data_IF_466785554708
#
_entry.id   IF_466785554708
#
_cell.length_a   1.000
_cell.length_b   1.000
_cell.length_c   1.000
_cell.angle_alpha   90.00
_cell.angle_beta   90.00
_cell.angle_gamma   90.00
#
_symmetry.space_group_name_H-M   'P 1'
#
loop_
_entity.id
_entity.type
_entity.pdbx_description
1 polymer ?
#
# COMPACT_ATOMS: atom_id res chain seq x y z
N UNK A 1 9.89 12.47 -13.23
CA UNK A 1 8.85 12.15 -12.28
C UNK A 1 8.36 10.33 -12.60
N UNK A 2 8.87 9.68 -12.17
CA UNK A 2 8.51 8.19 -12.33
C UNK A 2 7.04 7.94 -11.73
N UNK A 3 6.23 7.41 -12.94
CA UNK A 3 4.94 7.57 -12.82
C UNK A 3 4.75 5.98 -11.98
N UNK A 4 3.52 6.13 -11.26
CA UNK A 4 3.38 4.47 -10.85
C UNK A 4 3.13 3.50 -11.96
N UNK A 5 3.30 2.25 -12.19
CA UNK A 5 3.75 1.69 -13.28
C UNK A 5 3.49 0.29 -13.38
N UNK A 6 2.43 -0.78 -13.96
CA UNK A 6 2.18 -1.79 -13.68
C UNK A 6 2.76 -2.81 -12.77
N UNK A 7 3.90 -2.59 -13.11
CA UNK A 7 5.09 -3.53 -12.17
C UNK A 7 4.73 -3.05 -11.03
N UNK A 8 5.33 -1.75 -10.79
CA UNK A 8 5.12 -1.56 -9.02
C UNK A 8 3.68 -1.96 -8.44
N UNK A 9 2.68 -1.95 -9.33
CA UNK A 9 1.35 -2.43 -8.79
C UNK A 9 1.25 -3.51 -8.74
N UNK A 10 1.92 -4.16 -9.55
CA UNK A 10 1.58 -5.89 -9.04
C UNK A 10 2.66 -6.54 -8.09
N UNK A 11 3.47 -5.51 -7.43
CA UNK A 11 4.70 -6.22 -6.63
C UNK A 11 4.11 -5.63 -5.59
N UNK A 12 3.48 -4.45 -5.67
CA UNK A 12 2.37 -4.06 -4.36
C UNK A 12 1.10 -5.09 -4.02
N UNK A 13 0.61 -5.59 -4.78
CA UNK A 13 -0.69 -6.42 -4.48
C UNK A 13 -0.11 -7.70 -3.65
N UNK A 14 1.51 -7.97 -4.38
CA UNK A 14 2.21 -9.48 -3.91
C UNK A 14 2.23 -9.30 -2.49
N UNK A 15 2.92 -8.16 -2.16
CA UNK A 15 3.50 -7.42 -1.31
C UNK A 15 2.30 -7.28 -0.05
N UNK A 16 1.29 -6.98 -0.35
CA UNK A 16 0.39 -6.57 0.72
C UNK A 16 -0.37 -7.69 0.87
N UNK A 17 -0.91 -8.95 0.27
CA UNK A 17 -1.45 -10.40 -0.03
C UNK A 17 -0.46 -10.87 1.23
N UNK A 18 1.05 -11.13 1.30
CA UNK A 18 2.13 -11.43 2.31
C UNK A 18 1.86 -10.65 3.67
N UNK A 19 1.56 -10.02 3.65
CA UNK A 19 1.58 -9.09 4.94
C UNK A 19 0.36 -8.51 5.32
N UNK A 20 -0.57 -9.36 4.79
CA UNK A 20 -2.71 -8.98 5.03
C UNK A 20 -2.82 -8.46 6.12
N UNK A 21 -2.39 -9.83 6.94
CA UNK A 21 -2.87 -9.69 8.51
C UNK A 21 -2.67 -8.66 9.62
N UNK A 22 -1.31 -8.05 8.68
CA UNK A 22 -0.47 -6.67 9.45
C UNK A 22 -0.62 -5.32 9.10
N UNK A 23 -1.08 -5.42 7.53
CA UNK A 23 -2.11 -4.29 6.83
C UNK A 23 -3.41 -4.08 7.38
N UNK A 24 -4.33 -5.20 7.75
CA UNK A 24 -5.78 -5.31 7.87
C UNK A 24 -5.73 -6.16 9.26
N UNK A 25 -5.22 -5.41 9.95
CA UNK A 25 -5.40 -5.99 11.60
C UNK A 25 -7.16 -5.65 12.17
N UNK A 26 -7.39 -6.88 12.29
CA UNK A 26 -8.87 -6.53 13.00
C UNK A 26 -9.17 -6.45 14.20
N UNK A 27 -7.81 -5.71 15.15
CA UNK A 27 -8.24 -5.00 15.91
C UNK A 27 -7.42 -3.89 16.24
N UNK A 28 -7.99 -2.70 16.32
CA UNK A 28 -6.87 -1.45 16.38
C UNK A 28 -7.03 -0.84 17.27
N UNK A 29 -5.69 -1.28 17.74
CA UNK A 29 -5.07 -0.71 19.03
C UNK A 29 -3.75 -0.13 18.75
N UNK A 30 -3.04 0.82 19.90
CA UNK A 30 -2.03 1.61 19.01
C UNK A 30 -0.97 0.64 18.75
N UNK A 31 -0.67 -0.63 19.22
CA UNK A 31 0.46 -1.04 18.46
C UNK A 31 -0.21 -1.94 16.95
N UNK A 32 -1.09 -2.60 16.69
CA UNK A 32 -1.45 -2.89 16.10
C UNK A 32 -1.32 -1.78 14.67
N UNK A 33 -2.14 -0.52 14.70
CA UNK A 33 -1.96 0.92 14.06
C UNK A 33 0.10 0.96 13.41
N UNK A 34 0.89 0.84 14.83
CA UNK A 34 2.15 0.83 14.76
C UNK A 34 2.92 -0.05 13.99
N UNK A 35 2.38 -1.48 13.72
CA UNK A 35 2.44 -2.49 12.83
C UNK A 35 2.19 -2.46 11.35
N UNK A 36 0.68 -1.90 11.12
CA UNK A 36 0.72 -1.41 9.85
C UNK A 36 1.30 -0.39 9.54
N UNK A 37 1.71 0.64 10.30
CA UNK A 37 2.40 1.92 9.75
C UNK A 37 3.66 1.57 9.00
N UNK A 38 4.62 0.25 10.07
CA UNK A 38 5.85 -0.04 9.92
C UNK A 38 5.96 -0.81 8.88
N UNK A 39 4.72 -1.74 8.11
CA UNK A 39 4.60 -2.60 7.00
C UNK A 39 4.58 -1.75 5.98
N UNK A 40 3.75 -0.67 5.96
CA UNK A 40 3.40 0.11 4.66
C UNK A 40 4.45 1.07 4.68
N UNK A 41 5.71 1.24 5.96
CA UNK A 41 6.86 2.19 5.13
C UNK A 41 7.91 1.24 4.73
N UNK A 42 7.82 -0.15 5.13
CA UNK A 42 8.85 -1.13 4.13
C UNK A 42 8.26 -1.89 3.11
N UNK A 43 7.41 -1.26 2.47
CA UNK A 43 6.99 -1.67 1.12
C UNK A 43 7.04 -0.53 0.14
N UNK A 44 6.63 0.84 1.04
CA UNK A 44 7.69 1.74 0.22
C UNK A 44 8.86 1.81 -0.18
N UNK A 45 10.06 1.82 1.17
CA UNK A 45 11.14 1.74 0.73
C UNK A 45 11.56 0.78 -0.30
N UNK A 46 11.20 -0.74 -0.42
CA UNK A 46 11.59 -1.56 -0.81
C UNK A 46 11.23 -0.86 -2.53
N UNK A 47 9.63 -0.54 -2.70
CA UNK A 47 9.21 -0.03 -4.06
C UNK A 47 9.85 1.43 -4.76
N UNK A 48 10.91 2.05 -4.11
CA UNK A 48 11.19 3.31 -4.23
C UNK A 48 12.70 2.74 -4.61
N UNK A 49 13.35 2.23 -3.74
CA UNK A 49 14.58 1.04 -4.03
C UNK A 49 14.44 0.51 -5.54
N UNK A 50 13.85 -0.34 -5.55
CA UNK A 50 13.50 -1.03 -6.96
C UNK A 50 13.42 -0.46 -8.04
N UNK A 51 12.86 0.73 -7.98
CA UNK A 51 12.33 1.59 -9.27
C UNK A 51 12.41 2.47 -9.35
N UNK A 52 13.73 3.11 -7.84
CA UNK A 52 14.28 4.42 -8.21
C UNK A 52 13.20 5.62 -7.98
N UNK A 53 11.63 5.04 -7.61
CA UNK A 53 10.53 6.32 -6.84
C UNK A 53 11.07 6.95 -5.75
N UNK A 54 9.76 7.94 -6.01
CA UNK A 54 9.83 8.69 -4.38
C UNK A 54 8.39 8.71 -4.27
N UNK A 55 8.01 7.47 -3.79
CA UNK A 55 6.39 7.25 -3.09
C UNK A 55 6.48 7.64 -1.84
N UNK A 56 5.81 8.56 -1.46
CA UNK A 56 5.17 8.81 0.05
C UNK A 56 4.49 7.37 0.24
N UNK A 57 4.33 6.98 1.65
CA UNK A 57 2.92 5.81 2.34
C UNK A 57 2.16 6.17 1.91
N UNK A 58 1.24 7.37 1.88
CA UNK A 58 -0.10 7.76 1.59
C UNK A 58 -0.35 7.55 0.19
N UNK A 59 0.76 7.51 -0.89
CA UNK A 59 0.60 7.75 -1.77
C UNK A 59 0.73 6.12 -2.06
N UNK A 60 1.68 5.01 -1.67
CA UNK A 60 1.66 3.81 -1.80
C UNK A 60 0.07 3.19 -1.20
N UNK A 61 -0.34 3.41 0.18
CA UNK A 61 -2.19 3.24 0.47
C UNK A 61 -2.71 3.37 -0.54
N UNK A 62 -3.28 4.55 -1.47
CA UNK A 62 -3.76 5.67 -2.01
C UNK A 62 -3.83 4.35 -3.33
N UNK A 63 -2.98 3.83 -3.80
CA UNK A 63 -2.09 3.17 -5.10
C UNK A 63 -2.69 1.50 -4.81
N UNK A 64 -2.98 1.16 -3.84
CA UNK A 64 -3.60 -0.45 -3.46
C UNK A 64 -4.83 -0.35 -3.60
N UNK A 65 -5.39 0.80 -3.20
CA UNK A 65 -7.18 1.25 -3.06
C UNK A 65 -7.66 1.07 -4.41
N UNK A 66 -6.64 1.48 -5.65
CA UNK A 66 -7.29 1.75 -6.80
C UNK A 66 -6.75 0.27 -7.71
N UNK A 67 -6.26 -0.48 -7.36
CA UNK A 67 -5.46 -1.92 -8.13
C UNK A 67 -6.30 -3.03 -7.65
N UNK A 68 -7.16 -2.82 -6.60
CA UNK A 68 -7.59 -4.16 -6.01
C UNK A 68 -9.13 -4.45 -6.56
N UNK A 69 -9.55 -3.56 -7.07
CA UNK A 69 -11.16 -3.58 -7.73
C UNK A 69 -12.04 -4.60 -6.76
N UNK A 70 -12.06 -2.73 -5.60
CA UNK A 70 -13.34 -3.12 -4.57
C UNK A 70 -12.94 -3.31 -3.26
N UNK A 71 -12.48 -2.51 -2.29
CA UNK A 71 -13.09 -1.46 -1.78
C UNK A 71 -12.86 -0.95 -0.14
N UNK A 72 -12.67 0.27 0.33
CA UNK A 72 -13.19 1.86 -0.14
C UNK A 72 -12.55 2.34 -0.31
N UNK A 73 -12.20 3.03 -1.97
CA UNK A 73 -12.81 4.24 -2.14
C UNK A 73 -13.14 3.91 -3.33
N UNK A 74 -14.18 3.59 -3.43
CA UNK A 74 -14.34 3.32 -5.51
C UNK A 74 -14.83 4.98 -5.16
N UNK A 75 -15.51 5.53 -5.89
CA UNK A 75 -15.29 6.86 -6.53
C UNK A 75 -17.10 7.13 -5.86
N UNK A 76 -17.43 7.63 -4.77
CA UNK A 76 -18.46 8.34 -4.75
C UNK A 76 -18.36 9.54 -6.00
N UNK A 77 -18.98 9.38 -6.99
CA UNK A 77 -19.34 9.99 -8.03
C UNK A 77 -21.23 10.04 -7.49
N UNK A 78 -21.24 10.69 -6.54
CA UNK A 78 -22.19 12.02 -6.88
C UNK A 78 -22.57 13.39 -6.19
#
# INVERSE_FOLDING_TARGET
MALFNKEMATELAQKISENSAELFPTNRDAASSRRSYNAWEAITEELNSQYGSSLTIAQCRDKYSVGTGGGPCINKKK
#
